data_IF_696821465704
#
_entry.id   IF_696821465704
#
_cell.length_a   1.000
_cell.length_b   1.000
_cell.length_c   1.000
_cell.angle_alpha   90.00
_cell.angle_beta   90.00
_cell.angle_gamma   90.00
#
_symmetry.space_group_name_H-M   'P 1'
#
loop_
_entity.id
_entity.type
_entity.pdbx_description
1 polymer ?
#
# COMPACT_ATOMS: atom_id res chain seq x y z
N UNK A 1 20.53 6.48 -9.51
CA UNK A 1 19.13 6.54 -9.51
C UNK A 1 18.43 7.52 -8.05
N UNK A 2 17.48 8.06 -7.29
CA UNK A 2 17.26 8.00 -5.87
C UNK A 2 15.92 7.68 -6.28
N UNK A 3 16.03 6.25 -5.22
CA UNK A 3 14.73 5.27 -5.12
C UNK A 3 13.73 6.44 -4.40
N UNK A 4 13.17 7.20 -4.64
CA UNK A 4 12.39 8.53 -3.84
C UNK A 4 11.28 8.85 -4.40
N UNK A 5 11.29 8.35 -6.32
CA UNK A 5 10.37 9.05 -7.22
C UNK A 5 9.68 7.71 -7.44
N UNK A 6 8.41 7.87 -7.88
CA UNK A 6 7.72 6.38 -8.45
C UNK A 6 6.47 7.37 -9.94
N UNK A 7 6.48 6.07 -10.44
CA UNK A 7 5.48 6.80 -12.07
C UNK A 7 6.54 7.31 -13.35
N UNK A 8 5.80 7.56 -14.29
CA UNK A 8 6.49 7.79 -15.71
C UNK A 8 5.70 9.49 -16.40
N UNK A 9 4.59 9.49 -16.39
CA UNK A 9 4.38 11.03 -16.53
C UNK A 9 3.65 11.17 -15.31
N UNK A 10 2.65 10.51 -14.87
CA UNK A 10 2.11 11.10 -13.07
C UNK A 10 2.92 10.41 -11.78
N UNK A 11 3.98 11.39 -12.07
CA UNK A 11 4.85 11.30 -11.25
C UNK A 11 4.62 11.68 -9.22
N UNK A 12 5.51 10.76 -9.15
CA UNK A 12 5.50 11.05 -7.01
C UNK A 12 6.84 11.07 -6.41
N UNK A 13 7.41 11.89 -5.97
CA UNK A 13 8.85 12.20 -5.46
C UNK A 13 8.30 12.15 -3.92
N UNK A 14 8.60 11.50 -2.68
CA UNK A 14 8.41 11.69 -1.56
C UNK A 14 9.75 12.11 -1.00
N UNK A 15 9.35 12.44 0.30
CA UNK A 15 11.00 13.18 1.27
C UNK A 15 9.97 13.33 2.78
N UNK A 16 11.13 13.65 3.30
CA UNK A 16 11.00 13.41 4.61
C UNK A 16 11.20 12.31 5.59
N UNK A 17 11.08 12.45 6.76
CA UNK A 17 11.72 10.85 7.79
C UNK A 17 10.58 10.62 8.93
N UNK A 18 10.46 9.68 9.49
CA UNK A 18 9.30 9.10 10.31
C UNK A 18 9.32 10.04 11.67
N UNK A 19 10.45 10.68 12.20
CA UNK A 19 10.63 11.43 13.37
C UNK A 19 11.38 12.54 12.75
N UNK A 20 11.59 13.12 11.58
CA UNK A 20 11.70 14.38 10.92
C UNK A 20 10.44 15.17 11.55
N UNK A 21 10.45 16.72 11.21
CA UNK A 21 9.35 17.57 11.76
C UNK A 21 8.34 17.20 10.71
N UNK A 22 8.22 16.77 9.18
CA UNK A 22 7.43 16.31 8.62
C UNK A 22 7.76 15.50 7.66
N UNK A 23 7.14 14.95 6.51
CA UNK A 23 6.72 14.23 5.49
C UNK A 23 6.44 15.39 4.05
N UNK A 24 6.79 14.69 3.09
CA UNK A 24 5.91 15.49 2.21
C UNK A 24 6.31 15.04 0.73
N UNK A 25 5.35 15.48 -0.46
CA UNK A 25 5.64 14.67 -1.71
C UNK A 25 5.39 16.02 -2.74
N UNK A 26 6.00 15.56 -3.75
CA UNK A 26 5.59 16.36 -5.44
C UNK A 26 5.04 15.16 -5.96
N UNK A 27 3.73 15.51 -6.56
CA UNK A 27 3.18 15.27 -7.50
C UNK A 27 3.48 15.89 -8.67
N UNK A 28 4.08 15.30 -9.85
CA UNK A 28 4.01 15.98 -11.21
C UNK A 28 3.26 15.27 -12.32
N UNK A 29 3.34 16.14 -13.57
CA UNK A 29 2.12 15.36 -14.69
C UNK A 29 0.44 15.40 -14.22
N UNK A 30 0.23 15.98 -13.36
CA UNK A 30 -0.87 15.98 -13.12
C UNK A 30 -1.50 17.28 -13.89
N UNK A 31 -2.44 16.30 -14.70
CA UNK A 31 -3.63 17.89 -15.79
C UNK A 31 -4.26 18.79 -14.81
N UNK A 32 -4.02 19.89 -15.76
CA UNK A 32 -4.81 21.38 -15.14
C UNK A 32 -6.26 20.90 -15.25
N UNK A 33 -7.15 21.85 -14.09
CA UNK A 33 -8.37 21.71 -14.71
C UNK A 33 -8.80 20.56 -13.39
N UNK A 34 -8.33 20.06 -13.11
CA UNK A 34 -8.72 18.42 -12.30
C UNK A 34 -9.41 19.49 -10.55
N UNK A 35 -10.74 19.35 -10.56
CA UNK A 35 -11.66 19.62 -9.85
C UNK A 35 -10.89 19.12 -8.16
N UNK A 36 -10.29 19.02 -7.08
CA UNK A 36 -9.94 18.22 -6.34
C UNK A 36 -10.71 17.96 -5.30
N UNK A 37 -11.49 16.84 -4.62
CA UNK A 37 -12.29 16.82 -3.25
C UNK A 37 -11.25 16.75 -2.00
N UNK A 38 -10.77 17.97 -1.65
CA UNK A 38 -10.36 17.34 -0.06
C UNK A 38 -10.69 16.72 0.63
N UNK A 39 -12.00 16.47 1.30
CA UNK A 39 -12.82 15.40 2.15
C UNK A 39 -12.33 14.50 1.38
N UNK A 40 -12.28 14.09 0.36
CA UNK A 40 -11.98 12.68 -0.44
C UNK A 40 -10.73 11.99 0.26
N UNK A 41 -9.31 13.27 -0.21
CA UNK A 41 -8.01 12.97 0.57
C UNK A 41 -8.07 12.55 1.81
N UNK A 42 -8.78 13.70 2.61
CA UNK A 42 -8.77 13.05 4.44
C UNK A 42 -9.59 12.39 4.44
N UNK A 43 -10.32 11.69 4.03
CA UNK A 43 -11.05 10.65 4.05
C UNK A 43 -10.21 9.30 3.99
N UNK A 44 -9.22 9.01 3.01
CA UNK A 44 -8.43 8.45 2.83
C UNK A 44 -7.05 8.34 3.33
N UNK A 45 -6.97 9.45 4.19
CA UNK A 45 -5.66 9.92 5.50
C UNK A 45 -6.30 9.60 6.52
N UNK A 46 -7.23 9.33 7.07
CA UNK A 46 -8.10 8.54 8.13
C UNK A 46 -8.15 7.41 8.14
N UNK A 47 -8.35 7.03 6.75
CA UNK A 47 -8.61 5.12 6.72
C UNK A 47 -7.00 4.84 7.22
N UNK A 48 -6.13 5.50 6.76
CA UNK A 48 -5.00 5.32 6.90
C UNK A 48 -3.90 5.05 8.54
N UNK A 49 -4.51 6.44 8.67
CA UNK A 49 -3.83 6.66 9.81
C UNK A 49 -3.66 5.94 11.27
N UNK A 50 -3.03 5.91 12.12
CA UNK A 50 -2.72 5.14 13.26
C UNK A 50 -3.56 5.61 14.46
N UNK A 51 -3.95 4.70 15.36
CA UNK A 51 -4.74 4.82 16.47
C UNK A 51 -6.66 4.27 15.94
N UNK A 52 -6.77 4.37 14.92
CA UNK A 52 -8.34 3.70 15.03
C UNK A 52 -9.23 2.90 15.39
N UNK A 53 -8.38 2.19 15.97
CA UNK A 53 -9.21 1.18 16.67
C UNK A 53 -8.70 0.02 17.70
N UNK A 54 -8.61 -0.66 18.42
CA UNK A 54 -7.81 -1.36 19.65
C UNK A 54 -7.01 -2.48 18.92
N UNK A 55 -7.00 -2.75 17.92
CA UNK A 55 -6.14 -3.62 16.72
C UNK A 55 -5.38 -3.45 16.33
N UNK A 56 -5.28 -1.80 16.12
CA UNK A 56 -3.65 -1.21 15.44
C UNK A 56 -2.93 -0.68 16.88
N UNK A 57 -2.04 0.26 16.37
CA UNK A 57 -1.01 1.13 17.48
C UNK A 57 -2.10 2.28 18.07
N UNK A 58 -1.61 2.54 19.03
CA UNK A 58 -2.10 3.80 20.15
C UNK A 58 -1.60 4.78 19.38
N UNK A 59 -0.31 5.00 19.00
CA UNK A 59 0.05 6.11 18.16
C UNK A 59 -1.28 7.00 17.35
N UNK A 60 -1.21 8.43 18.16
CA UNK A 60 -2.28 9.45 17.87
C UNK A 60 -2.00 10.23 16.25
N UNK A 61 -1.70 10.33 15.60
CA UNK A 61 -1.47 11.30 14.18
C UNK A 61 -2.87 11.91 13.54
N UNK A 62 -2.97 13.06 13.42
CA UNK A 62 -4.03 13.35 12.60
C UNK A 62 -4.13 13.58 11.17
N UNK A 63 -2.80 13.38 10.54
CA UNK A 63 -2.48 13.03 8.79
C UNK A 63 -3.14 14.69 8.33
N UNK A 64 -3.00 15.88 9.03
CA UNK A 64 -3.71 16.65 7.91
C UNK A 64 -2.64 17.02 6.93
N UNK A 65 -2.54 17.25 5.84
CA UNK A 65 -2.41 17.70 4.41
C UNK A 65 -2.46 19.15 4.35
N UNK A 66 -1.05 20.06 4.04
CA UNK A 66 -0.86 21.17 3.96
C UNK A 66 -0.55 20.98 2.41
N UNK A 67 -1.50 21.59 1.19
CA UNK A 67 -1.21 21.91 0.00
C UNK A 67 -0.41 22.85 -0.23
N UNK A 68 1.16 23.18 -0.76
CA UNK A 68 2.11 24.39 -0.89
C UNK A 68 1.90 24.98 -2.15
N UNK A 69 1.55 23.95 -3.22
CA UNK A 69 1.38 24.48 -4.56
C UNK A 69 0.65 23.95 -5.35
N UNK A 70 0.30 23.85 -6.91
CA UNK A 70 -0.27 23.32 -7.78
C UNK A 70 -2.01 23.30 -8.06
N UNK A 71 -2.45 23.83 -6.79
CA UNK A 71 -4.13 24.11 -6.50
C UNK A 71 -4.04 25.48 -6.33
N UNK A 72 -5.22 25.98 -7.53
CA UNK A 72 -5.96 26.93 -6.95
C UNK A 72 -7.33 26.86 -7.60
N UNK A 73 -8.22 27.49 -6.17
CA UNK A 73 -9.30 27.21 -6.37
C UNK A 73 -10.02 25.86 -6.34
N UNK A 74 -9.65 25.19 -5.72
CA UNK A 74 -9.96 23.11 -5.76
C UNK A 74 -9.79 22.94 -7.14
N UNK A 75 -9.01 23.63 -7.87
CA UNK A 75 -8.81 22.88 -9.57
C UNK A 75 -6.55 22.72 -9.39
N UNK A 76 -6.72 21.87 -10.29
CA UNK A 76 -4.95 21.39 -10.54
C UNK A 76 -4.64 22.64 -11.62
N UNK A 77 -3.41 23.16 -11.17
CA UNK A 77 -3.14 24.24 -11.93
C UNK A 77 -2.51 23.57 -13.49
N UNK A 78 -1.93 22.32 -13.33
CA UNK A 78 -0.75 21.77 -14.48
C UNK A 78 0.62 21.68 -13.92
N UNK A 79 0.72 22.42 -13.13
CA UNK A 79 1.86 22.79 -12.50
C UNK A 79 2.14 21.75 -11.00
N UNK A 80 3.61 21.52 -11.24
CA UNK A 80 3.55 20.28 -9.57
C UNK A 80 3.11 20.50 -8.44
N UNK A 81 2.08 19.58 -7.97
CA UNK A 81 1.42 19.61 -6.45
C UNK A 81 2.44 19.46 -5.72
N UNK A 82 2.63 20.69 -4.91
CA UNK A 82 3.65 19.63 -3.49
C UNK A 82 2.95 19.81 -2.51
N UNK A 83 3.13 19.31 -1.33
CA UNK A 83 2.45 18.99 -0.07
C UNK A 83 3.27 19.05 1.20
N UNK A 84 3.19 19.22 2.22
CA UNK A 84 3.34 18.39 3.56
C UNK A 84 2.54 17.70 4.83
N UNK A 85 3.12 16.91 5.62
CA UNK A 85 2.19 16.16 6.55
C UNK A 85 3.20 16.39 7.73
N UNK A 86 3.14 17.40 8.70
CA UNK A 86 3.61 17.73 10.04
C UNK A 86 3.42 16.17 10.72
N UNK A 87 4.87 15.65 11.64
CA UNK A 87 4.81 14.75 12.42
C UNK A 87 4.71 15.57 14.06
N UNK A 88 3.29 15.07 14.30
CA UNK A 88 3.19 15.51 15.54
C UNK A 88 3.10 14.74 17.20
N UNK A 89 3.01 13.37 16.82
CA UNK A 89 3.50 12.59 18.49
C UNK A 89 4.36 11.73 18.10
N UNK A 90 5.98 12.51 17.68
CA UNK A 90 6.69 11.46 17.66
C UNK A 90 8.11 11.67 18.49
N UNK A 91 7.84 10.00 19.52
CA UNK A 91 8.54 9.87 20.37
C UNK A 91 9.94 9.76 20.47
N UNK A 92 11.06 10.28 20.38
CA UNK A 92 12.46 10.14 19.64
C UNK A 92 13.29 9.10 21.44
N UNK A 93 12.77 9.49 22.22
CA UNK A 93 13.03 8.62 23.69
C UNK A 93 13.08 7.19 23.61
N UNK A 94 11.94 6.84 22.74
CA UNK A 94 11.48 5.79 22.53
C UNK A 94 12.99 4.41 22.39
N UNK A 95 13.82 5.18 21.34
CA UNK A 95 14.57 4.21 20.70
C UNK A 95 15.68 4.37 20.83
N UNK A 96 16.50 5.15 22.21
CA UNK A 96 17.74 5.27 22.86
C UNK A 96 17.78 3.55 23.25
N UNK A 97 17.28 2.83 23.54
CA UNK A 97 18.09 1.36 24.19
C UNK A 97 18.16 0.91 22.85
N UNK A 98 18.04 1.07 21.51
CA UNK A 98 17.54 0.13 20.22
C UNK A 98 19.09 1.24 19.47
N UNK A 99 19.42 2.21 20.18
CA UNK A 99 20.68 3.12 19.49
C UNK A 99 22.09 2.26 18.81
N UNK A 100 22.35 1.44 19.28
CA UNK A 100 23.77 0.56 19.48
C UNK A 100 22.97 -0.70 18.94
N UNK A 101 21.91 -1.25 18.68
CA UNK A 101 21.55 -2.46 18.63
C UNK A 101 20.42 -2.43 17.30
N UNK A 102 20.75 -4.17 16.52
CA UNK A 102 20.15 -4.42 15.07
C UNK A 102 18.69 -4.59 15.90
N UNK A 103 17.29 -4.49 15.32
CA UNK A 103 16.14 -5.45 15.52
C UNK A 103 15.64 -6.39 14.21
N UNK A 104 16.16 -7.59 14.77
CA UNK A 104 15.96 -8.70 13.50
C UNK A 104 14.89 -8.15 12.73
N UNK A 105 15.01 -8.62 11.82
CA UNK A 105 14.29 -8.50 10.32
C UNK A 105 13.82 -7.12 9.73
N UNK A 106 14.07 -5.57 10.94
CA UNK A 106 14.25 -4.28 10.39
C UNK A 106 15.42 -3.97 9.76
N UNK A 107 15.23 -2.73 8.50
CA UNK A 107 16.50 -2.11 8.44
C UNK A 107 17.53 -1.27 9.28
N UNK A 108 17.34 -1.42 10.02
CA UNK A 108 18.23 -1.04 11.11
C UNK A 108 20.05 -1.46 10.88
N UNK A 109 20.31 -2.24 10.44
CA UNK A 109 21.82 -3.15 10.09
C UNK A 109 22.06 -2.57 8.56
N UNK A 110 20.96 -2.57 7.76
CA UNK A 110 21.29 -2.69 6.20
C UNK A 110 21.32 -0.87 5.95
N UNK A 111 21.00 -0.16 6.67
CA UNK A 111 21.24 1.69 6.63
C UNK A 111 22.54 1.76 7.13
N UNK A 112 23.13 1.15 8.35
CA UNK A 112 24.08 1.53 8.42
C UNK A 112 25.11 1.04 7.96
N UNK A 113 25.06 -0.38 7.17
CA UNK A 113 26.30 -0.44 6.43
C UNK A 113 26.00 0.42 4.55
N UNK A 114 24.70 0.07 4.52
CA UNK A 114 24.62 1.25 3.01
C UNK A 114 24.86 2.23 2.52
N UNK A 115 25.01 3.17 3.95
CA UNK A 115 25.04 4.80 4.21
C UNK A 115 25.78 5.19 5.36
N UNK A 116 26.43 4.42 5.94
CA UNK A 116 27.28 4.28 7.12
C UNK A 116 27.10 4.98 7.93
N UNK A 117 25.89 5.61 7.85
CA UNK A 117 25.75 6.04 9.11
C UNK A 117 23.86 6.22 9.36
N UNK A 118 23.13 6.66 10.25
CA UNK A 118 21.63 6.48 10.20
C UNK A 118 21.07 6.95 11.64
N UNK A 119 19.70 7.74 11.44
CA UNK A 119 19.16 8.03 12.80
C UNK A 119 18.44 7.34 13.31
N UNK A 120 18.71 6.44 14.55
CA UNK A 120 18.62 5.63 15.16
C UNK A 120 16.95 5.55 15.73
N UNK A 121 16.41 7.21 15.89
CA UNK A 121 15.07 7.58 15.96
C UNK A 121 14.09 7.32 15.21
N UNK A 122 13.66 5.89 14.77
CA UNK A 122 12.63 5.05 14.26
C UNK A 122 13.28 4.56 13.08
N UNK A 123 12.42 4.15 12.44
CA UNK A 123 12.60 3.71 11.34
C UNK A 123 13.15 4.50 9.84
N UNK A 124 13.09 6.20 10.15
CA UNK A 124 13.30 7.00 9.12
C UNK A 124 12.23 6.98 7.82
N UNK A 125 13.02 6.43 6.78
CA UNK A 125 12.57 6.31 5.23
C UNK A 125 11.86 5.21 5.31
N UNK A 126 12.55 4.05 5.80
CA UNK A 126 12.26 2.50 5.70
C UNK A 126 10.92 2.20 6.90
N UNK A 127 10.23 3.32 7.37
CA UNK A 127 9.04 3.54 8.05
C UNK A 127 8.23 3.48 7.38
N UNK A 128 6.80 2.52 7.79
CA UNK A 128 5.44 2.88 7.09
C UNK A 128 5.11 3.93 7.10
N UNK A 129 5.28 4.74 8.19
CA UNK A 129 5.24 6.70 8.08
C UNK A 129 5.13 7.29 6.76
N UNK A 130 6.11 6.82 6.16
CA UNK A 130 6.71 7.14 4.56
C UNK A 130 5.17 6.99 3.53
N UNK A 131 3.96 6.39 3.94
CA UNK A 131 3.19 5.87 2.99
C UNK A 131 2.19 6.63 3.21
N UNK A 132 1.89 8.08 4.05
CA UNK A 132 0.68 8.66 4.30
C UNK A 132 1.23 9.54 3.09
N UNK A 133 2.41 9.78 2.57
CA UNK A 133 2.51 10.78 1.16
C UNK A 133 1.84 10.06 -0.06
N UNK A 134 2.16 8.53 -0.32
CA UNK A 134 1.46 8.00 -0.82
C UNK A 134 -0.01 8.07 -1.44
N UNK A 135 -0.82 7.73 0.06
CA UNK A 135 -1.76 8.03 0.30
C UNK A 135 -2.59 9.31 -0.21
N UNK A 136 -2.01 10.45 0.12
CA UNK A 136 -1.89 11.95 -0.51
C UNK A 136 -2.40 11.92 -2.01
N UNK A 137 -0.76 11.46 -3.02
CA UNK A 137 -1.37 11.54 -4.34
C UNK A 137 -2.37 10.47 -4.93
N UNK A 138 -2.12 9.18 -4.16
CA UNK A 138 -2.84 8.14 -4.53
C UNK A 138 -4.67 8.12 -4.87
N UNK A 139 -4.61 9.58 -3.93
CA UNK A 139 -6.37 9.92 -3.71
C UNK A 139 -6.94 11.24 -4.40
N UNK A 140 -5.55 11.82 -5.15
CA UNK A 140 -5.52 12.85 -6.43
C UNK A 140 -5.47 11.89 -7.60
N UNK A 141 -4.43 10.83 -7.61
CA UNK A 141 -4.78 9.79 -8.57
C UNK A 141 -6.10 9.12 -9.17
N UNK A 142 -6.89 8.59 -8.11
CA UNK A 142 -8.22 8.10 -7.77
C UNK A 142 -9.21 9.11 -8.38
N UNK A 143 -9.32 10.54 -8.31
CA UNK A 143 -10.16 11.74 -8.50
C UNK A 143 -9.75 12.04 -10.02
N UNK A 144 -8.29 12.07 -10.63
CA UNK A 144 -8.26 11.57 -12.02
C UNK A 144 -8.79 10.92 -12.83
N UNK A 145 -8.81 9.50 -12.66
CA UNK A 145 -9.07 8.61 -13.27
C UNK A 145 -10.66 8.11 -13.32
N UNK A 146 -11.15 8.45 -12.53
CA UNK A 146 -12.82 8.30 -12.19
C UNK A 146 -13.33 8.20 -13.90
N UNK A 147 -14.47 7.11 -14.16
CA UNK A 147 -15.17 6.93 -13.05
C UNK A 147 -14.18 5.19 -12.66
N UNK A 148 -13.11 5.00 -13.12
CA UNK A 148 -12.17 3.45 -12.50
C UNK A 148 -12.84 3.51 -11.25
N UNK A 149 -12.74 2.41 -10.12
CA UNK A 149 -13.00 1.94 -9.14
C UNK A 149 -11.82 1.05 -8.67
N UNK A 150 -11.00 1.62 -7.31
CA UNK A 150 -10.15 0.39 -7.15
C UNK A 150 -10.61 0.27 -5.64
N UNK A 151 -11.01 -1.10 -5.33
CA UNK A 151 -11.46 -1.75 -3.77
C UNK A 151 -10.45 -2.66 -2.93
N UNK A 152 -9.84 -2.13 -2.07
CA UNK A 152 -8.97 -3.63 -1.11
C UNK A 152 -9.52 -3.48 -0.08
N UNK A 153 -9.00 -5.07 -0.03
CA UNK A 153 -9.77 -5.19 1.27
C UNK A 153 -8.89 -6.43 1.96
N UNK A 154 -8.68 -6.65 3.26
CA UNK A 154 -8.40 -7.79 3.84
C UNK A 154 -9.12 -9.30 3.40
N UNK A 155 -8.01 -10.07 2.84
CA UNK A 155 -8.82 -11.30 2.55
C UNK A 155 -8.25 -12.49 3.57
N UNK A 156 -6.92 -12.31 4.35
CA UNK A 156 -6.62 -12.74 5.28
C UNK A 156 -5.26 -12.33 6.35
N UNK A 157 -5.79 -13.15 7.48
CA UNK A 157 -4.72 -12.73 8.60
C UNK A 157 -4.27 -14.10 9.54
N UNK A 158 -3.17 -14.57 9.00
CA UNK A 158 -2.12 -15.62 9.60
C UNK A 158 -3.07 -16.38 8.88
N UNK A 159 -3.58 -17.64 9.09
CA UNK A 159 -4.08 -18.80 8.83
C UNK A 159 -5.56 -18.58 8.76
N UNK A 160 -6.22 -16.66 8.81
CA UNK A 160 -7.61 -17.26 8.76
C UNK A 160 -8.00 -16.57 7.27
N UNK A 161 -8.64 -17.26 6.28
CA UNK A 161 -8.76 -16.35 4.97
C UNK A 161 -10.24 -16.39 4.98
N UNK A 162 -10.57 -15.71 4.00
CA UNK A 162 -12.30 -15.68 3.78
C UNK A 162 -12.61 -16.15 2.10
N UNK A 163 -13.43 -16.69 1.91
CA UNK A 163 -13.63 -17.24 0.32
C UNK A 163 -12.82 -16.00 -0.65
N UNK A 164 -12.11 -16.37 -1.53
CA UNK A 164 -11.54 -15.36 -2.42
C UNK A 164 -12.72 -14.92 -3.96
N UNK A 165 -13.80 -15.47 -4.09
CA UNK A 165 -14.79 -15.12 -5.15
C UNK A 165 -14.83 -14.06 -5.28
N UNK A 166 -14.19 -12.87 -5.78
CA UNK A 166 -14.16 -11.68 -5.95
C UNK A 166 -15.49 -10.76 -6.47
N UNK A 167 -16.09 -12.08 -7.62
CA UNK A 167 -17.33 -11.46 -8.21
C UNK A 167 -18.36 -11.39 -6.90
N UNK A 168 -18.34 -12.08 -5.81
CA UNK A 168 -19.59 -12.26 -5.05
C UNK A 168 -19.55 -11.39 -3.84
N UNK A 169 -18.22 -10.07 -3.72
CA UNK A 169 -18.08 -9.73 -2.68
C UNK A 169 -18.63 -8.45 -2.56
N UNK A 170 -19.58 -7.74 -1.65
CA UNK A 170 -20.13 -6.46 -1.47
C UNK A 170 -18.78 -5.66 -0.84
N UNK A 171 -17.88 -4.72 -1.51
CA UNK A 171 -17.21 -3.79 -1.24
C UNK A 171 -17.13 -3.06 -0.44
N UNK A 172 -18.39 -2.83 0.02
CA UNK A 172 -19.16 -1.58 0.77
C UNK A 172 -19.15 -1.53 1.89
N UNK A 173 -19.16 -3.69 2.69
CA UNK A 173 -19.13 -4.04 3.85
C UNK A 173 -17.26 -3.50 4.09
N UNK A 174 -16.48 -3.54 3.41
CA UNK A 174 -15.45 -3.25 4.07
C UNK A 174 -14.74 -2.84 5.25
N UNK A 175 -14.92 -1.51 4.79
CA UNK A 175 -14.84 -0.28 6.05
C UNK A 175 -16.12 -0.37 6.98
N UNK A 176 -17.42 -1.58 7.47
CA UNK A 176 -17.64 -1.94 8.56
C UNK A 176 -17.21 -2.70 9.62
N UNK A 177 -16.02 -3.31 9.25
CA UNK A 177 -15.16 -4.23 9.91
C UNK A 177 -13.66 -3.25 10.22
N UNK A 178 -13.67 -3.48 11.98
CA UNK A 178 -12.23 -2.61 11.85
C UNK A 178 -10.83 -3.76 11.38
N UNK A 179 -11.12 -4.64 11.09
CA UNK A 179 -9.89 -5.65 10.07
C UNK A 179 -9.81 -5.26 8.71
N UNK A 180 -11.05 -4.48 7.88
CA UNK A 180 -11.20 -3.93 6.61
C UNK A 180 -11.31 -5.47 5.66
N UNK A 181 -11.98 -6.68 6.23
CA UNK A 181 -12.92 -7.94 5.44
C UNK A 181 -14.06 -7.77 5.80
N UNK A 182 -14.43 -7.56 4.19
CA UNK A 182 -15.85 -7.69 3.91
C UNK A 182 -17.12 -8.72 4.09
N UNK A 183 -16.49 -9.87 4.63
CA UNK A 183 -17.29 -10.84 4.86
C UNK A 183 -17.05 -11.03 6.69
N UNK A 184 -18.54 -10.77 7.55
CA UNK A 184 -18.64 -10.05 8.59
C UNK A 184 -18.23 -11.29 9.80
N UNK A 185 -18.36 -12.90 9.40
CA UNK A 185 -17.74 -13.79 9.95
C UNK A 185 -16.30 -14.03 10.22
N UNK A 186 -16.20 -13.98 9.11
CA UNK A 186 -14.16 -13.58 8.69
C UNK A 186 -13.85 -12.62 9.74
N UNK A 187 -13.85 -11.34 9.68
CA UNK A 187 -13.66 -10.25 10.06
C UNK A 187 -13.66 -10.72 11.60
N UNK A 188 -14.76 -11.41 12.23
CA UNK A 188 -14.43 -11.53 13.53
C UNK A 188 -13.57 -12.71 14.14
N UNK A 189 -13.35 -13.40 13.48
CA UNK A 189 -12.34 -14.59 13.80
C UNK A 189 -10.77 -13.97 13.53
N UNK A 190 -10.65 -13.45 12.14
CA UNK A 190 -9.33 -12.11 12.35
C UNK A 190 -8.96 -11.36 13.52
N UNK A 191 -10.16 -10.49 13.85
CA UNK A 191 -10.24 -9.51 14.95
C UNK A 191 -9.89 -10.47 16.22
N UNK A 192 -10.15 -11.60 16.36
CA UNK A 192 -9.74 -12.26 17.61
C UNK A 192 -8.67 -12.82 17.27
N UNK A 193 -8.20 -13.09 16.50
CA UNK A 193 -6.78 -13.64 16.33
C UNK A 193 -6.00 -12.34 16.50
N UNK A 194 -6.06 -10.96 16.13
CA UNK A 194 -5.44 -10.24 16.18
C UNK A 194 -5.24 -9.41 17.68
N UNK A 195 -6.03 -9.52 18.19
CA UNK A 195 -6.15 -9.68 19.27
C UNK A 195 -5.44 -10.33 20.49
N UNK A 196 -5.65 -11.74 20.69
CA UNK A 196 -5.05 -12.83 20.87
C UNK A 196 -3.03 -12.82 20.97
N UNK A 197 -3.33 -12.65 19.36
CA UNK A 197 -1.56 -12.19 19.17
C UNK A 197 -1.16 -10.92 19.73
N UNK A 198 -1.94 -9.71 20.06
CA UNK A 198 -1.42 -8.81 20.86
C UNK A 198 -1.40 -8.85 22.37
N UNK A 199 -2.16 -9.62 22.76
CA UNK A 199 -2.07 -9.83 24.47
C UNK A 199 -0.90 -11.08 24.59
N UNK A 200 -0.18 -11.55 23.57
CA UNK A 200 0.61 -12.68 23.56
C UNK A 200 2.12 -11.43 23.41
N UNK A 201 2.13 -10.19 22.87
CA UNK A 201 3.12 -9.43 22.71
C UNK A 201 3.69 -9.75 21.34
N UNK A 202 3.03 -10.34 20.24
CA UNK A 202 3.66 -10.95 19.21
C UNK A 202 2.65 -10.00 18.08
N UNK A 203 3.27 -10.38 16.44
CA UNK A 203 2.54 -10.17 15.92
C UNK A 203 2.28 -10.88 14.53
N UNK A 204 1.30 -10.63 13.57
CA UNK A 204 0.67 -11.50 12.81
C UNK A 204 0.88 -10.57 11.63
N UNK A 205 1.15 -11.54 10.59
CA UNK A 205 0.78 -10.72 8.81
C UNK A 205 -0.24 -11.32 8.17
N UNK A 206 -0.71 -11.05 6.92
CA UNK A 206 -1.74 -11.51 6.49
C UNK A 206 -1.68 -11.17 4.77
N UNK A 207 -2.90 -11.15 4.19
CA UNK A 207 -3.24 -10.53 2.19
C UNK A 207 -4.34 -9.85 2.49
N UNK A 208 -3.57 -8.57 1.76
CA UNK A 208 -4.63 -7.25 1.03
C UNK A 208 -4.67 -8.10 -0.38
N UNK A 209 -5.75 -8.00 -0.77
CA UNK A 209 -6.78 -8.56 -2.02
C UNK A 209 -7.37 -7.16 -2.72
N UNK A 210 -7.05 -6.52 -3.94
CA UNK A 210 -7.40 -5.50 -4.61
C UNK A 210 -8.48 -5.75 -6.04
N UNK A 211 -9.00 -5.31 -6.26
CA UNK A 211 -10.02 -5.19 -7.53
C UNK A 211 -10.04 -4.30 -7.81
N UNK A 212 -9.93 -4.37 -9.49
CA UNK A 212 -10.00 -2.38 -9.93
C UNK A 212 -11.12 -2.43 -11.21
N UNK A 213 -12.13 -1.85 -10.81
CA UNK A 213 -13.20 -1.98 -12.06
C UNK A 213 -13.27 -0.77 -12.85
N UNK A 214 -14.16 -1.34 -14.17
CA UNK A 214 -14.17 -0.06 -14.81
C UNK A 214 -13.18 0.41 -15.50
N UNK A 215 -12.06 -0.51 -15.37
CA UNK A 215 -10.24 -0.08 -16.82
C UNK A 215 -10.96 -0.25 -17.95
N UNK A 216 -10.35 0.91 -18.99
CA UNK A 216 -10.55 0.82 -19.79
C UNK A 216 -9.64 -0.35 -20.89
N UNK A 217 -9.82 -0.94 -21.59
CA UNK A 217 -9.00 -1.45 -22.75
C UNK A 217 -7.99 -0.75 -23.27
N UNK A 218 -6.64 -1.38 -23.24
CA UNK A 218 -5.67 -0.35 -23.41
C UNK A 218 -4.56 -0.32 -22.48
N UNK A 219 -4.70 -0.06 -21.09
CA UNK A 219 -3.70 0.58 -20.17
C UNK A 219 -2.18 -0.47 -20.14
N UNK A 220 -1.23 -0.21 -20.30
CA UNK A 220 0.04 -1.35 -19.88
C UNK A 220 0.85 -1.53 -21.47
N UNK A 221 1.70 -1.87 -21.96
CA UNK A 221 2.66 -2.33 -22.68
C UNK A 221 3.20 -3.41 -22.73
N UNK A 222 3.12 -3.97 -23.95
CA UNK A 222 3.32 -5.03 -24.41
C UNK A 222 4.91 -6.14 -24.05
N UNK A 223 5.56 -5.17 -24.02
CA UNK A 223 7.10 -6.00 -23.32
C UNK A 223 7.65 -5.24 -21.72
N UNK A 224 8.05 -3.98 -21.92
CA UNK A 224 8.43 -3.54 -20.64
C UNK A 224 7.23 -2.84 -20.20
N UNK A 225 7.28 -2.04 -18.87
CA UNK A 225 6.05 -1.71 -18.07
C UNK A 225 4.45 -2.38 -18.42
N UNK A 226 4.63 -3.55 -18.48
CA UNK A 226 3.41 -4.04 -18.35
C UNK A 226 2.63 -4.13 -17.36
N UNK A 227 1.44 -3.92 -17.55
CA UNK A 227 0.42 -3.17 -16.24
C UNK A 227 0.63 -3.77 -15.09
N UNK A 228 0.69 -5.40 -15.06
CA UNK A 228 0.83 -6.41 -14.20
C UNK A 228 2.67 -5.91 -13.56
N UNK A 229 3.37 -5.79 -14.31
CA UNK A 229 4.24 -5.69 -13.94
C UNK A 229 4.47 -4.30 -13.03
N UNK A 230 4.42 -3.60 -13.64
CA UNK A 230 3.95 -2.25 -12.64
C UNK A 230 3.37 -1.87 -11.69
N UNK A 231 2.27 -2.84 -11.50
CA UNK A 231 1.31 -3.11 -10.10
C UNK A 231 2.02 -4.03 -9.28
N UNK A 232 3.13 -5.03 -9.54
CA UNK A 232 3.67 -5.64 -8.63
C UNK A 232 4.95 -4.83 -8.47
N UNK A 233 5.59 -3.90 -9.04
CA UNK A 233 6.74 -3.18 -8.54
C UNK A 233 5.90 -1.92 -7.52
N UNK A 234 4.96 -1.50 -8.26
CA UNK A 234 4.17 -0.73 -7.11
C UNK A 234 3.63 -1.63 -5.75
N UNK A 235 3.20 -2.45 -5.60
CA UNK A 235 3.10 -3.23 -3.99
C UNK A 235 4.36 -3.83 -3.32
N UNK A 236 5.24 -4.40 -4.50
CA UNK A 236 6.40 -4.90 -3.41
C UNK A 236 7.48 -3.64 -2.86
N UNK A 237 6.87 -2.26 -3.44
CA UNK A 237 7.46 -1.13 -2.71
C UNK A 237 6.68 -0.92 -1.71
N UNK A 238 5.98 -1.23 -1.30
CA UNK A 238 4.77 -0.95 0.15
C UNK A 238 6.10 -1.57 1.27
N UNK A 239 5.88 -1.41 2.65
CA UNK A 239 6.72 -1.72 3.16
C UNK A 239 5.30 -3.24 4.04
N UNK A 240 6.93 -4.14 4.27
CA UNK A 240 6.57 -5.06 4.68
C UNK A 240 5.76 -6.44 3.76
N UNK A 241 5.44 -5.69 2.57
CA UNK A 241 5.29 -6.92 1.33
C UNK A 241 5.91 -7.57 1.18
N UNK A 242 5.69 -9.03 1.12
CA UNK A 242 6.66 -9.67 0.83
C UNK A 242 6.15 -10.79 -0.75
N UNK A 243 4.79 -10.91 -1.06
CA UNK A 243 4.47 -11.58 -2.16
C UNK A 243 3.71 -10.41 -2.43
N UNK A 244 3.35 -10.87 -4.15
CA UNK A 244 2.16 -10.06 -4.97
C UNK A 244 1.81 -11.53 -6.20
N UNK A 245 0.50 -11.48 -6.38
CA UNK A 245 0.06 -12.44 -7.30
C UNK A 245 -0.69 -11.81 -8.01
N UNK A 246 -1.29 -11.98 -8.80
CA UNK A 246 -2.24 -11.16 -10.05
C UNK A 246 -3.03 -11.88 -10.72
N UNK A 247 -3.99 -12.09 -11.05
CA UNK A 247 -4.70 -13.09 -12.06
C UNK A 247 -5.37 -14.21 -11.45
N UNK A 248 -5.29 -15.47 -11.67
CA UNK A 248 -5.03 -16.65 -11.00
C UNK A 248 -3.79 -17.25 -10.58
N UNK A 249 -2.57 -16.56 -10.51
CA UNK A 249 -1.42 -16.27 -9.60
C UNK A 249 -0.51 -17.84 -9.64
N UNK A 250 -0.36 -18.17 -8.75
CA UNK A 250 0.60 -19.78 -8.56
C UNK A 250 -0.74 -20.75 -8.83
N UNK A 251 -1.60 -21.11 -8.49
CA UNK A 251 -2.88 -21.87 -9.20
C UNK A 251 -3.03 -21.97 -10.48
N UNK A 252 -3.01 -20.85 -11.18
CA UNK A 252 -2.91 -21.05 -12.99
C UNK A 252 -1.65 -21.81 -13.36
N UNK A 253 -0.54 -22.13 -12.57
CA UNK A 253 0.92 -22.66 -13.12
C UNK A 253 0.28 -24.44 -12.57
N UNK A 254 -0.40 -24.89 -12.17
CA UNK A 254 -1.04 -26.23 -12.16
C UNK A 254 -2.39 -26.52 -13.00
N UNK A 255 -3.24 -25.12 -13.62
CA UNK A 255 -3.87 -25.45 -14.49
C UNK A 255 -3.52 -26.50 -16.42
N UNK A 256 -4.45 -26.80 -16.86
CA UNK A 256 -3.81 -26.76 -17.98
C UNK A 256 -4.56 -25.71 -18.77
N UNK A 257 -3.77 -25.58 -20.10
CA UNK A 257 -4.01 -24.08 -21.47
C UNK A 257 -5.72 -24.15 -21.42
N UNK A 258 -6.28 -25.27 -21.57
CA UNK A 258 -7.64 -25.19 -22.10
C UNK A 258 -8.70 -24.74 -20.74
N UNK A 259 -8.31 -25.13 -19.30
CA UNK A 259 -8.97 -24.77 -18.56
C UNK A 259 -8.49 -23.22 -18.22
N UNK A 260 -7.46 -22.63 -18.26
CA UNK A 260 -6.75 -21.55 -18.36
C UNK A 260 -7.45 -20.69 -19.00
N UNK A 261 -7.55 -20.72 -20.40
CA UNK A 261 -7.98 -19.91 -21.49
C UNK A 261 -9.45 -18.53 -21.28
N UNK A 262 -8.79 -17.64 -21.41
CA UNK A 262 -10.37 -16.82 -21.01
C UNK A 262 -10.90 -16.59 -22.20
N UNK A 263 -12.07 -17.79 -22.55
CA UNK A 263 -12.90 -17.70 -23.46
C UNK A 263 -13.62 -16.23 -24.13
N UNK A 264 -13.12 -15.52 -25.58
CA UNK A 264 -13.92 -14.37 -25.63
C UNK A 264 -15.40 -14.69 -25.82
N UNK A 265 -16.33 -13.67 -25.42
CA UNK A 265 -17.55 -13.74 -26.09
C UNK A 265 -18.22 -12.75 -26.94
N UNK A 266 -19.32 -12.54 -27.86
CA UNK A 266 -19.57 -11.71 -29.11
C UNK A 266 -19.50 -10.26 -28.38
N UNK A 267 -19.36 -9.87 -27.36
CA UNK A 267 -18.97 -8.63 -26.91
C UNK A 267 -17.65 -8.27 -26.63
N UNK A 268 -16.87 -8.93 -26.67
CA UNK A 268 -15.29 -8.72 -26.86
C UNK A 268 -15.11 -8.30 -25.21
N UNK A 269 -15.85 -9.40 -24.38
CA UNK A 269 -15.24 -9.51 -23.15
C UNK A 269 -14.82 -11.50 -22.92
N UNK A 270 -14.74 -12.03 -21.63
CA UNK A 270 -14.09 -12.90 -21.56
C UNK A 270 -15.17 -14.17 -20.48
N UNK A 271 -15.29 -15.34 -20.64
CA UNK A 271 -16.56 -16.15 -19.91
C UNK A 271 -15.84 -16.08 -18.15
N UNK A 272 -14.65 -16.61 -18.55
CA UNK A 272 -13.79 -15.98 -17.12
C UNK A 272 -13.06 -15.61 -17.09
N UNK A 273 -12.15 -14.56 -16.09
CA UNK A 273 -11.07 -13.95 -15.81
C UNK A 273 -9.41 -14.51 -15.26
N UNK A 274 -9.44 -15.51 -15.62
CA UNK A 274 -8.27 -16.12 -14.59
C UNK A 274 -6.91 -15.52 -15.24
N UNK A 275 -6.83 -14.40 -16.10
CA UNK A 275 -5.64 -13.83 -16.45
C UNK A 275 -5.75 -12.49 -15.56
N UNK A 276 -6.78 -12.05 -15.03
CA UNK A 276 -6.83 -11.03 -14.15
C UNK A 276 -7.01 -9.75 -14.84
N UNK A 277 -7.32 -9.54 -15.85
CA UNK A 277 -7.84 -8.24 -16.46
C UNK A 277 -6.96 -7.80 -17.17
N UNK A 278 -6.00 -8.77 -17.34
CA UNK A 278 -4.88 -8.12 -18.37
C UNK A 278 -4.52 -9.49 -18.85
N UNK A 279 -4.05 -8.65 -20.60
CA UNK A 279 -3.38 -10.10 -21.61
C UNK A 279 -2.36 -9.22 -22.51
N UNK A 280 -1.30 -9.79 -22.67
CA UNK A 280 -0.14 -9.66 -23.11
C UNK A 280 0.41 -8.06 -22.62
N UNK A 281 0.10 -8.08 -21.20
CA UNK A 281 0.66 -6.90 -20.16
C UNK A 281 -0.44 -5.50 -20.68
N UNK A 282 -1.43 -5.93 -21.11
CA UNK A 282 -2.29 -4.52 -21.32
C UNK A 282 -3.48 -4.94 -20.87
N UNK A 283 -4.25 -4.46 -20.35
CA UNK A 283 -5.62 -4.59 -19.69
C UNK A 283 -6.77 -4.82 -21.18
N UNK A 284 -7.72 -5.32 -20.74
CA UNK A 284 -8.49 -6.26 -21.81
C UNK A 284 -10.09 -5.53 -21.55
N UNK A 285 -10.31 -4.55 -20.44
CA UNK A 285 -11.82 -4.44 -20.14
C UNK A 285 -12.37 -5.36 -18.61
N UNK A 286 -11.78 -6.02 -18.35
CA UNK A 286 -12.34 -7.11 -17.29
C UNK A 286 -11.46 -6.41 -15.92
N UNK A 287 -12.56 -6.75 -14.71
CA UNK A 287 -11.76 -6.84 -13.83
C UNK A 287 -10.55 -6.91 -13.33
N UNK A 288 -9.74 -5.74 -12.72
CA UNK A 288 -8.22 -5.89 -12.61
C UNK A 288 -8.39 -6.74 -11.00
N UNK A 289 -7.77 -8.02 -10.79
CA UNK A 289 -7.60 -8.49 -9.56
C UNK A 289 -6.52 -8.94 -8.81
N UNK A 290 -5.62 -9.12 -8.12
CA UNK A 290 -4.48 -9.57 -7.57
C UNK A 290 -4.41 -9.31 -5.56
N UNK A 291 -3.33 -10.16 -5.00
CA UNK A 291 -2.94 -9.96 -3.97
C UNK A 291 -1.99 -9.62 -3.38
N UNK A 292 -1.49 -9.19 -2.98
CA UNK A 292 -0.36 -8.55 -1.89
C UNK A 292 -0.12 -8.92 -0.31
N UNK A 293 0.62 -10.08 -0.23
CA UNK A 293 1.03 -10.39 1.04
C UNK A 293 1.91 -9.52 1.65
N UNK A 294 1.66 -9.36 3.51
CA UNK A 294 2.99 -9.12 4.21
C UNK A 294 3.01 -9.63 5.59
N UNK A 295 4.21 -9.75 5.60
CA UNK A 295 4.77 -10.24 6.62
C UNK A 295 4.55 -9.77 8.16
N UNK A 296 4.34 -10.45 9.50
CA UNK A 296 4.49 -9.93 10.76
C UNK A 296 4.88 -8.57 10.89
N UNK A 297 5.07 -7.48 11.45
CA UNK A 297 5.72 -6.35 11.75
C UNK A 297 7.07 -6.94 12.84
N UNK A 298 8.15 -6.31 12.48
CA UNK A 298 9.35 -7.26 13.22
C UNK A 298 9.49 -6.99 14.56
N UNK A 299 8.55 -5.46 14.96
CA UNK A 299 8.97 -5.27 16.45
C UNK A 299 7.81 -5.98 17.53
N UNK A 300 8.24 -6.48 18.28
CA UNK A 300 7.49 -7.68 18.70
C UNK A 300 7.59 -7.50 20.56
N UNK A 301 6.87 -7.46 21.60
CA UNK A 301 6.96 -7.41 23.11
C UNK A 301 7.52 -8.23 23.41
N UNK A 302 8.54 -9.36 23.04
CA UNK A 302 8.97 -10.83 22.92
C UNK A 302 10.54 -10.04 23.50
N UNK A 303 11.26 -11.02 24.14
CA UNK A 303 13.08 -11.09 23.85
C UNK A 303 13.38 -11.95 22.84
N UNK A 304 14.45 -10.60 21.96
CA UNK A 304 15.24 -11.40 20.65
C UNK A 304 16.59 -11.18 20.77
N UNK A 305 17.21 -12.39 20.11
CA UNK A 305 18.69 -12.23 20.30
C UNK A 305 18.83 -11.47 18.90
N UNK A 306 20.07 -10.95 19.04
CA UNK A 306 20.69 -10.35 17.61
C UNK A 306 21.73 -9.57 18.41
N UNK A 307 22.54 -8.42 17.65
CA UNK A 307 23.58 -8.23 17.48
C UNK A 307 23.54 -6.65 18.31
N UNK A 308 24.74 -6.07 18.13
CA UNK A 308 24.98 -4.67 17.93
C UNK A 308 25.72 -4.17 17.29
N UNK A 309 26.50 -2.65 16.87
CA UNK A 309 26.87 -2.02 16.17
C UNK A 309 28.51 -2.51 16.21
N UNK A 310 29.34 -3.28 17.27
CA UNK A 310 30.52 -4.40 17.60
C UNK A 310 30.33 -5.75 17.31
N UNK A 311 29.37 -6.18 16.37
CA UNK A 311 28.85 -7.67 16.44
C UNK A 311 28.40 -8.43 17.34
N UNK A 312 28.36 -7.76 18.93
CA UNK A 312 28.70 -8.48 20.36
C UNK A 312 26.76 -9.07 20.11
N UNK A 313 26.67 -10.20 20.48
CA UNK A 313 25.13 -10.69 20.97
C UNK A 313 24.42 -9.78 21.97
N UNK A 314 23.24 -9.72 21.68
CA UNK A 314 22.83 -8.95 22.74
C UNK A 314 21.24 -9.51 22.56
N UNK A 315 20.15 -9.23 23.82
CA UNK A 315 18.85 -9.69 23.95
C UNK A 315 18.04 -7.84 23.73
N UNK A 316 17.38 -8.00 23.06
CA UNK A 316 16.63 -7.01 22.87
C UNK A 316 15.02 -6.87 23.16
N UNK A 317 14.70 -6.34 23.67
CA UNK A 317 12.55 -6.40 23.85
C UNK A 317 12.34 -4.99 23.06
N UNK A 318 11.14 -5.11 22.14
CA UNK A 318 10.61 -4.06 21.21
C UNK A 318 9.73 -3.33 22.50
N UNK A 319 9.76 -1.80 22.18
CA UNK A 319 9.53 -0.79 23.46
C UNK A 319 8.48 -0.21 22.62
N UNK A 320 7.46 0.59 22.80
CA UNK A 320 6.63 1.54 22.18
C UNK A 320 5.21 1.03 21.67
N UNK A 321 4.80 1.76 20.73
CA UNK A 321 3.48 1.75 20.06
C UNK A 321 3.49 0.72 18.54
N UNK A 322 3.34 -0.24 18.53
CA UNK A 322 3.40 -1.05 17.08
C UNK A 322 2.03 -1.71 17.04
N UNK A 323 2.19 -1.73 15.71
CA UNK A 323 0.79 -2.53 15.24
C UNK A 323 0.77 -3.95 15.73
N UNK A 324 -0.04 -4.72 16.05
CA UNK A 324 -0.08 -6.18 16.11
C UNK A 324 -0.09 -6.73 14.63
N UNK A 325 -1.55 -5.65 13.62
CA UNK A 325 -0.97 -6.37 12.61
C UNK A 325 -1.10 -5.35 11.53
N UNK A 326 -0.50 -5.16 10.27
CA UNK A 326 -0.41 -4.23 9.84
C UNK A 326 -1.85 -4.00 8.74
N UNK A 327 -2.08 -4.85 8.29
CA UNK A 327 -2.56 -5.33 7.23
C UNK A 327 -4.29 -4.26 6.41
N UNK A 328 -5.25 -4.35 7.81
CA UNK A 328 -6.30 -3.40 7.82
C UNK A 328 -5.51 -1.96 7.41
N UNK A 329 -4.74 -1.74 8.01
CA UNK A 329 -3.92 -0.13 7.23
C UNK A 329 -3.21 -0.19 6.35
N UNK A 330 -3.20 -1.59 5.73
CA UNK A 330 -2.53 -1.55 4.42
C UNK A 330 -3.64 -1.16 3.02
N UNK A 331 -4.44 -1.38 2.93
CA UNK A 331 -5.62 -1.53 2.10
C UNK A 331 -5.47 0.37 1.96
N UNK A 332 -5.81 1.12 2.73
CA UNK A 332 -5.43 2.78 1.57
C UNK A 332 -4.56 2.56 0.44
N UNK A 333 -3.09 1.74 1.29
CA UNK A 333 -2.19 2.34 0.29
C UNK A 333 -1.75 1.32 -0.21
N UNK A 334 -2.67 0.25 -0.76
CA UNK A 334 -2.44 -0.91 -1.84
C UNK A 334 -3.33 -0.10 -2.72
N UNK A 335 -4.58 0.51 -2.48
CA UNK A 335 -5.28 1.30 -3.80
C UNK A 335 -4.67 2.41 -4.07
N UNK A 336 -4.05 3.48 -2.73
CA UNK A 336 -3.43 4.41 -3.19
C UNK A 336 -2.33 4.08 -4.69
N UNK A 337 -1.17 3.23 -4.14
CA UNK A 337 -0.38 2.74 -4.98
C UNK A 337 -1.15 1.96 -6.51
N UNK A 338 -2.35 1.56 -6.47
CA UNK A 338 -2.26 0.91 -7.49
C UNK A 338 -3.34 2.20 -8.64
N UNK A 339 -3.83 3.56 -7.81
CA UNK A 339 -4.45 4.50 -8.20
C UNK A 339 -3.49 5.61 -9.29
N UNK A 340 -1.82 5.16 -8.21
CA UNK A 340 -0.72 5.78 -9.02
C UNK A 340 -0.38 5.27 -10.19
N UNK A 341 -0.34 3.98 -10.19
CA UNK A 341 -0.28 3.33 -11.77
C UNK A 341 -1.04 2.86 -12.59
N UNK A 342 -2.32 3.21 -12.47
CA UNK A 342 -3.27 3.49 -13.29
C UNK A 342 -3.91 4.55 -13.60
N UNK A 343 -3.10 5.54 -13.14
CA UNK A 343 -3.38 7.60 -13.25
C UNK A 343 -1.88 7.77 -14.24
N UNK A 344 -1.03 7.33 -14.08
CA UNK A 344 0.50 6.68 -15.14
C UNK A 344 -0.01 6.21 -16.30
N UNK A 345 -0.75 5.18 -16.58
CA UNK A 345 -0.79 4.60 -17.64
C UNK A 345 -2.39 5.10 -18.51
N UNK A 346 -2.94 5.48 -17.62
CA UNK A 346 -4.27 6.15 -18.07
C UNK A 346 -4.07 7.75 -19.03
N UNK A 347 -2.82 8.24 -18.27
CA UNK A 347 -2.24 9.78 -19.66
C UNK A 347 -1.49 8.95 -20.20
N UNK A 348 -0.59 7.98 -20.29
CA UNK A 348 -0.18 7.26 -21.65
C UNK A 348 -0.67 6.92 -22.63
N UNK A 349 -2.05 5.79 -22.28
CA UNK A 349 -2.74 5.59 -23.28
C UNK A 349 -3.24 6.70 -23.94
N UNK A 350 -3.43 8.19 -24.00
CA UNK A 350 -4.02 9.35 -24.48
C UNK A 350 -3.20 9.42 -25.55
N UNK A 351 -1.68 8.78 -25.81
CA UNK A 351 -1.02 9.03 -26.73
C UNK A 351 -1.02 8.18 -27.74
N UNK A 352 -1.69 6.75 -27.16
CA UNK A 352 -1.22 5.11 -28.10
C UNK A 352 -2.26 5.51 -29.34
N UNK A 353 -3.13 6.77 -29.92
CA UNK A 353 -4.21 6.42 -30.85
C UNK A 353 -3.76 7.87 -31.10
N UNK A 354 -3.90 8.33 -32.31
CA UNK A 354 -4.42 9.70 -33.18
C UNK A 354 -5.84 9.90 -33.24
#
# INVERSE_FOLDING_TARGET
MAGNSFGNIFTLTTFGESHGPALGGIIDGCPAGLKINLKKVNDDLDRRRPGQSEIVTQRKEADSVEFLSGIFNDKTTGTPIGFIIKNKDHKSKDYKHIMNSYRPSHADFVYDNKYGFRDYRGGGRSSARETVVRVVAGSIAKQLISPIKINAFVSSVGDISMDSDFSKINYNNTEKSIVRCPDSKTAKMMEDLIKKTKKAGDTVGGVVSCVIKNVPIGLGEPVFNKLHSELGRAMLSINAVKGFEFGSGFEGSKMKGSDHNDLFTKDGKTKTNLSGGIQGGISNGMDIYFNVAFKPVSTIMQDQETINSKGKSVKIKGKGRHDPCVVPRAVPIVEAMSALVIADFYLLNRLSKI
#
